data_IF_796760041427
#
_entry.id   IF_796760041427
#
_cell.length_a   1.000
_cell.length_b   1.000
_cell.length_c   1.000
_cell.angle_alpha   90.00
_cell.angle_beta   90.00
_cell.angle_gamma   90.00
#
_symmetry.space_group_name_H-M   'P 1'
#
loop_
_entity.id
_entity.type
_entity.pdbx_description
1 polymer ?
#
# COMPACT_ATOMS: atom_id res chain seq x y z
N UNK A 1 -13.13 -4.41 -11.99
CA UNK A 1 -13.88 -4.24 -11.00
C UNK A 1 -13.51 -3.50 -9.67
N UNK A 2 -14.15 -2.54 -9.31
CA UNK A 2 -13.03 -2.10 -8.23
C UNK A 2 -13.45 -2.85 -6.93
N UNK A 3 -11.77 -3.16 -6.12
CA UNK A 3 -11.97 -3.76 -5.30
C UNK A 3 -12.94 -3.50 -4.03
N UNK A 4 -14.03 -4.04 -3.45
CA UNK A 4 -14.94 -3.47 -2.53
C UNK A 4 -14.45 -3.28 -1.47
N UNK A 5 -13.37 -3.99 -1.34
CA UNK A 5 -12.22 -4.42 0.43
C UNK A 5 -12.30 -2.85 0.63
N UNK A 6 -11.51 -2.02 -0.36
CA UNK A 6 -10.64 -0.68 -0.45
C UNK A 6 -11.82 0.66 -0.06
N UNK A 7 -12.91 -0.11 0.13
CA UNK A 7 -14.19 1.61 0.58
C UNK A 7 -13.54 1.79 2.48
N UNK A 8 -13.30 2.69 2.60
CA UNK A 8 -13.12 3.21 3.62
C UNK A 8 -14.61 4.30 4.21
N UNK A 9 -15.40 3.47 4.85
CA UNK A 9 -17.20 4.15 5.69
C UNK A 9 -16.59 5.03 6.55
N UNK A 10 -15.30 4.89 7.59
CA UNK A 10 -15.59 5.41 8.93
C UNK A 10 -13.99 5.93 9.34
N UNK A 11 -13.33 5.66 8.52
CA UNK A 11 -11.81 5.69 8.60
C UNK A 11 -11.48 5.21 9.93
N UNK A 12 -11.75 3.83 10.70
CA UNK A 12 -11.50 3.33 11.83
C UNK A 12 -10.37 2.37 11.63
N UNK A 13 -9.39 2.55 12.65
CA UNK A 13 -8.17 1.58 12.49
C UNK A 13 -9.24 0.09 12.25
N UNK A 14 -9.88 -0.37 12.08
CA UNK A 14 -10.78 -1.85 11.84
C UNK A 14 -10.57 -2.23 10.18
N UNK A 15 -10.95 -0.84 9.78
CA UNK A 15 -11.02 -0.77 8.17
C UNK A 15 -9.24 -1.28 7.63
N UNK A 16 -8.36 -0.13 8.15
CA UNK A 16 -7.36 -0.66 8.03
C UNK A 16 -6.62 -1.99 7.88
N UNK A 17 -7.14 -2.25 8.72
CA UNK A 17 -7.20 -3.81 9.76
C UNK A 17 -7.20 -4.88 8.62
N UNK A 18 -8.49 -4.71 8.14
CA UNK A 18 -8.93 -5.51 7.17
C UNK A 18 -8.81 -5.44 5.30
N UNK A 19 -8.30 -4.66 5.22
CA UNK A 19 -7.93 -3.98 3.95
C UNK A 19 -6.25 -4.82 3.95
N UNK A 20 -5.73 -4.43 4.85
CA UNK A 20 -3.84 -5.30 5.05
C UNK A 20 -4.62 -6.49 4.87
N UNK A 21 -5.58 -6.84 5.64
CA UNK A 21 -5.22 -8.33 6.14
C UNK A 21 -5.58 -9.19 4.54
N UNK A 22 -6.73 -8.40 4.04
CA UNK A 22 -6.97 -8.81 2.38
C UNK A 22 -6.07 -9.05 1.50
N UNK A 23 -5.01 -7.72 1.27
CA UNK A 23 -3.86 -7.64 1.02
C UNK A 23 -2.80 -8.58 0.83
N UNK A 24 -2.72 -8.92 2.08
CA UNK A 24 -1.45 -9.76 2.60
C UNK A 24 -1.29 -11.20 2.55
N UNK A 25 -2.47 -11.60 3.07
CA UNK A 25 -3.05 -12.87 3.11
C UNK A 25 -3.77 -13.58 1.95
N UNK A 26 -4.30 -12.84 0.80
CA UNK A 26 -5.49 -13.35 -0.27
C UNK A 26 -5.27 -12.60 -1.16
N UNK A 27 -4.32 -12.02 -1.82
CA UNK A 27 -3.60 -11.38 -2.95
C UNK A 27 -2.45 -11.34 -3.00
N UNK A 28 -2.06 -11.41 -4.40
CA UNK A 28 -0.43 -11.46 -4.58
C UNK A 28 -0.30 -10.04 -5.83
N UNK A 29 0.77 -9.56 -5.88
CA UNK A 29 1.17 -8.35 -6.85
C UNK A 29 1.59 -9.19 -8.00
N UNK A 30 0.94 -9.26 -9.25
CA UNK A 30 1.40 -9.94 -10.53
C UNK A 30 2.23 -8.97 -11.64
N UNK A 31 3.63 -9.42 -11.71
CA UNK A 31 4.62 -8.39 -12.92
C UNK A 31 4.36 -9.43 -13.93
N UNK A 32 5.64 -8.88 -14.72
CA UNK A 32 5.97 -9.76 -16.07
C UNK A 32 7.01 -10.62 -16.01
N UNK A 33 7.70 -10.98 -14.59
CA UNK A 33 8.39 -11.75 -14.23
C UNK A 33 7.55 -12.58 -13.02
N UNK A 34 6.89 -12.15 -12.13
CA UNK A 34 6.94 -13.38 -10.70
C UNK A 34 5.14 -13.16 -10.00
N UNK A 35 5.29 -13.66 -9.58
CA UNK A 35 4.24 -13.00 -8.69
C UNK A 35 4.88 -12.55 -7.28
N UNK A 36 4.14 -11.72 -6.21
CA UNK A 36 4.53 -11.12 -4.94
C UNK A 36 3.52 -10.95 -3.89
N UNK A 37 4.33 -11.46 -2.64
CA UNK A 37 3.19 -11.38 -1.56
C UNK A 37 3.66 -9.80 -0.74
N UNK A 38 2.97 -9.41 -0.61
CA UNK A 38 3.08 -8.26 0.63
C UNK A 38 3.29 -8.51 1.67
N UNK A 39 4.47 -8.24 2.19
CA UNK A 39 4.26 -8.54 3.53
C UNK A 39 4.80 -7.25 4.26
N UNK A 40 4.89 -6.39 3.91
CA UNK A 40 4.93 -4.87 4.56
C UNK A 40 4.64 -3.60 4.24
N UNK A 41 3.25 -2.99 4.82
CA UNK A 41 2.91 -1.66 4.13
C UNK A 41 2.23 -0.55 5.18
N UNK A 42 2.44 0.24 4.74
CA UNK A 42 2.38 1.44 5.45
C UNK A 42 0.75 2.40 5.28
N UNK A 43 -0.16 2.47 6.06
CA UNK A 43 -1.39 3.55 5.85
C UNK A 43 -1.30 5.10 5.97
N UNK A 44 -1.33 5.96 4.45
CA UNK A 44 -1.56 7.25 4.92
C UNK A 44 -2.74 7.37 4.46
N UNK A 45 -3.67 8.45 5.43
CA UNK A 45 -5.10 9.07 5.20
C UNK A 45 -5.36 10.20 5.57
N UNK A 46 -5.16 10.89 4.68
CA UNK A 46 -5.88 12.23 4.98
C UNK A 46 -7.19 12.65 4.64
N UNK A 47 -8.29 13.03 5.82
CA UNK A 47 -10.05 13.83 5.51
C UNK A 47 -9.60 14.87 6.51
N UNK A 48 -11.16 15.72 6.76
CA UNK A 48 -11.36 16.49 7.70
C UNK A 48 -11.31 16.46 8.86
N UNK A 49 -11.97 14.90 9.44
CA UNK A 49 -11.84 14.02 10.48
C UNK A 49 -10.60 13.39 10.94
N UNK A 50 -9.60 13.28 9.74
CA UNK A 50 -8.63 12.39 10.01
C UNK A 50 -6.90 13.17 9.24
N UNK A 51 -6.48 14.32 10.59
CA UNK A 51 -5.31 14.77 9.44
C UNK A 51 -4.18 14.75 9.96
N UNK A 52 -3.54 13.64 8.56
CA UNK A 52 -2.04 13.13 8.50
C UNK A 52 -1.38 13.72 7.74
N UNK A 53 -0.36 15.21 7.94
CA UNK A 53 -0.06 15.75 7.02
C UNK A 53 1.24 15.27 6.14
N UNK A 54 0.94 13.78 6.41
CA UNK A 54 2.08 12.98 6.45
C UNK A 54 1.87 12.13 4.82
N UNK A 55 0.63 12.57 4.43
CA UNK A 55 -0.31 11.91 3.36
C UNK A 55 0.34 12.93 2.16
N UNK A 56 0.48 12.12 0.78
CA UNK A 56 1.12 13.03 -0.50
C UNK A 56 -0.34 13.51 -0.49
N UNK A 57 -0.43 14.68 -1.31
CA UNK A 57 -0.58 15.86 -2.15
C UNK A 57 -1.09 14.67 -3.61
N UNK A 58 -2.30 14.64 -4.05
CA UNK A 58 -2.85 13.63 -5.22
C UNK A 58 -3.37 14.45 -6.25
N UNK A 59 -3.21 15.85 -6.33
CA UNK A 59 -3.94 16.61 -7.02
C UNK A 59 -3.96 16.76 -8.30
N UNK A 60 -2.73 16.12 -8.67
CA UNK A 60 -1.88 15.72 -10.22
C UNK A 60 -2.86 14.91 -10.64
N UNK A 61 -3.34 13.92 -10.49
CA UNK A 61 -3.39 12.78 -10.91
C UNK A 61 -4.91 12.18 -10.43
N UNK A 62 -5.68 12.73 -9.40
CA UNK A 62 -6.91 12.31 -8.63
C UNK A 62 -7.26 10.62 -8.85
N UNK A 63 -6.29 9.91 -8.40
CA UNK A 63 -6.41 8.64 -8.51
C UNK A 63 -7.73 7.95 -7.43
N UNK A 64 -7.93 7.08 -8.43
CA UNK A 64 -9.51 5.94 -7.84
C UNK A 64 -9.00 4.93 -6.87
N UNK A 65 -9.95 4.58 -6.19
CA UNK A 65 -9.64 3.00 -5.30
C UNK A 65 -8.94 2.28 -6.12
N UNK A 66 -7.37 1.45 -5.64
CA UNK A 66 -6.50 0.62 -6.57
C UNK A 66 -5.49 1.06 -7.58
N UNK A 67 -5.92 2.42 -7.64
CA UNK A 67 -4.63 3.09 -8.56
C UNK A 67 -3.30 2.92 -8.19
N UNK A 68 -2.00 2.93 -9.26
CA UNK A 68 -0.63 2.84 -8.53
C UNK A 68 -1.00 4.26 -8.52
N UNK A 69 -0.37 4.70 -7.37
CA UNK A 69 0.17 6.54 -7.31
C UNK A 69 1.70 6.19 -6.82
N UNK A 70 2.87 6.51 -7.62
CA UNK A 70 3.96 6.66 -7.56
C UNK A 70 4.39 8.13 -6.65
N UNK A 71 5.08 8.52 -6.21
CA UNK A 71 5.88 9.23 -5.32
C UNK A 71 7.38 9.14 -5.06
N UNK A 72 8.08 10.39 -4.33
CA UNK A 72 9.43 10.31 -3.92
C UNK A 72 9.75 9.33 -3.07
N UNK A 73 8.79 8.74 -2.42
CA UNK A 73 8.92 7.72 -0.98
C UNK A 73 9.07 6.05 -1.95
N UNK A 74 8.35 6.04 -3.00
CA UNK A 74 7.78 4.66 -3.30
C UNK A 74 6.22 4.79 -4.06
N UNK A 75 5.87 3.69 -4.09
CA UNK A 75 4.61 3.87 -4.75
C UNK A 75 3.13 2.83 -3.75
N UNK A 76 2.06 3.46 -3.73
CA UNK A 76 0.89 3.37 -3.55
C UNK A 76 -0.44 2.38 -3.63
N UNK A 77 -0.58 1.70 -3.07
CA UNK A 77 -2.02 1.47 -3.35
C UNK A 77 -3.06 2.35 -3.07
N UNK A 78 -3.36 3.07 -3.94
CA UNK A 78 -4.72 4.25 -3.63
C UNK A 78 -5.94 4.55 -3.03
N UNK A 79 -6.42 5.05 -2.17
CA UNK A 79 -7.45 5.40 -1.49
C UNK A 79 -8.16 6.42 -1.69
N UNK A 80 -9.44 6.63 -1.28
CA UNK A 80 -9.96 8.05 -1.81
C UNK A 80 -11.44 7.14 -1.19
N UNK A 81 -11.94 8.50 -0.50
CA UNK A 81 -13.48 8.29 -0.28
C UNK A 81 -14.02 9.26 -0.27
N UNK A 82 -14.76 9.79 -1.71
CA UNK A 82 -16.04 11.17 -1.39
C UNK A 82 -16.83 11.58 -0.41
N UNK A 83 -17.57 10.11 0.59
CA UNK A 83 -18.07 10.38 1.74
C UNK A 83 -17.63 11.20 2.77
N UNK A 84 -16.46 10.68 2.72
CA UNK A 84 -15.57 11.25 3.97
C UNK A 84 -14.79 11.70 3.65
N UNK A 85 -14.79 12.68 1.88
CA UNK A 85 -14.03 13.90 1.67
C UNK A 85 -12.14 13.30 1.87
N UNK A 86 -11.91 12.32 1.99
CA UNK A 86 -10.84 11.45 2.52
C UNK A 86 -9.66 10.94 0.92
N UNK A 87 -8.54 10.92 1.22
CA UNK A 87 -7.68 10.71 0.35
C UNK A 87 -6.31 10.04 0.88
N UNK A 88 -6.05 8.86 0.05
CA UNK A 88 -4.40 8.38 0.98
C UNK A 88 -4.13 7.10 0.02
N UNK A 89 -3.45 6.55 0.62
CA UNK A 89 -2.69 5.70 0.07
C UNK A 89 -2.01 4.67 0.75
N UNK A 90 -1.75 3.05 0.74
CA UNK A 90 -1.46 2.06 1.41
C UNK A 90 0.59 2.10 0.85
N UNK A 91 1.23 2.53 1.18
CA UNK A 91 2.28 2.19 0.82
C UNK A 91 3.12 0.93 0.74
N UNK A 92 3.27 0.18 -0.04
CA UNK A 92 4.37 -0.87 -0.20
C UNK A 92 5.48 -1.11 0.05
N UNK A 93 6.35 -1.39 0.73
CA UNK A 93 7.13 -1.55 2.02
C UNK A 93 8.39 -3.26 1.88
N UNK A 94 6.81 -3.93 1.63
CA UNK A 94 7.92 -5.01 1.67
C UNK A 94 7.10 -5.96 0.83
N UNK A 95 7.84 -6.97 0.04
CA UNK A 95 7.57 -7.75 -0.77
C UNK A 95 8.40 -9.07 -0.57
N UNK A 96 7.57 -10.38 -1.06
CA UNK A 96 8.57 -11.32 -0.83
C UNK A 96 8.23 -12.43 -2.50
N UNK A 97 9.07 -12.32 -3.31
CA UNK A 97 9.13 -12.80 -4.80
C UNK A 97 8.83 -14.24 -4.28
N UNK A 98 7.97 -14.88 -5.23
CA UNK A 98 7.29 -16.60 -4.93
C UNK A 98 8.50 -17.44 -5.54
N UNK A 99 8.91 -16.86 -7.04
CA UNK A 99 9.92 -17.48 -7.86
C UNK A 99 11.50 -17.47 -7.48
N UNK A 100 11.77 -16.05 -6.90
CA UNK A 100 12.60 -16.30 -5.90
C UNK A 100 13.22 -16.42 -4.88
N UNK A 101 12.17 -16.84 -4.18
CA UNK A 101 12.08 -16.99 -2.40
C UNK A 101 13.05 -16.14 -1.65
N UNK A 102 12.29 -14.83 -2.58
CA UNK A 102 13.67 -13.91 -1.53
C UNK A 102 12.84 -12.21 -1.13
N UNK A 103 12.72 -12.03 -0.28
CA UNK A 103 12.52 -10.97 -0.05
C UNK A 103 13.07 -9.86 -0.06
N UNK A 104 12.43 -8.74 -0.76
CA UNK A 104 12.97 -7.37 -0.77
C UNK A 104 12.26 -6.46 0.07
N UNK A 105 13.24 -5.50 0.63
CA UNK A 105 12.93 -4.33 2.06
C UNK A 105 12.73 -3.28 1.52
N UNK A 106 12.46 -2.12 1.52
CA UNK A 106 12.65 -0.51 1.43
C UNK A 106 11.17 -0.21 0.40
N UNK A 107 10.33 0.54 0.20
CA UNK A 107 9.50 1.40 -0.57
C UNK A 107 9.91 1.17 -1.72
N UNK A 108 11.10 1.90 -1.85
CA UNK A 108 11.70 1.82 -3.07
C UNK A 108 12.24 0.80 -3.70
N UNK A 109 12.68 0.62 -3.24
CA UNK A 109 13.29 -1.10 -3.52
C UNK A 109 11.46 -2.29 -4.28
N UNK A 110 10.76 -1.78 -2.94
CA UNK A 110 9.99 -2.77 -3.93
C UNK A 110 9.60 -1.85 -5.25
N UNK A 111 8.78 -0.76 -5.45
CA UNK A 111 8.57 0.15 -6.79
C UNK A 111 9.52 -0.51 -7.65
N UNK A 112 10.82 -0.28 -7.81
CA UNK A 112 12.01 -0.51 -8.74
C UNK A 112 11.98 -2.46 -8.75
N UNK A 113 11.42 -3.06 -7.95
CA UNK A 113 10.57 -4.62 -8.25
C UNK A 113 9.66 -4.73 -9.32
N UNK A 114 9.04 -4.32 -8.46
CA UNK A 114 6.98 -4.48 -9.13
C UNK A 114 7.58 -4.02 -10.67
N UNK A 115 7.79 -2.54 -10.89
CA UNK A 115 7.57 -1.37 -11.99
C UNK A 115 8.76 -1.71 -13.06
N UNK A 116 9.99 -1.97 -12.75
CA UNK A 116 11.15 -2.40 -13.88
C UNK A 116 11.12 -3.22 -14.38
N UNK A 117 11.22 -3.02 -15.87
CA UNK A 117 11.74 -3.97 -16.94
C UNK A 117 10.52 -4.18 -18.11
N UNK A 118 9.64 -3.15 -18.17
CA UNK A 118 8.75 -2.81 -19.27
C UNK A 118 9.77 -1.90 -20.06
N UNK A 119 9.50 -2.10 -21.27
CA UNK A 119 9.76 -1.62 -22.44
C UNK A 119 9.24 0.19 -22.54
N UNK A 120 9.86 0.87 -22.26
CA UNK A 120 9.08 2.75 -22.85
C UNK A 120 8.70 2.75 -23.69
N UNK A 121 8.71 1.92 -25.18
CA UNK A 121 8.30 2.14 -26.41
C UNK A 121 7.34 1.07 -26.58
N UNK A 122 7.20 -0.32 -26.22
CA UNK A 122 6.33 -1.41 -26.17
C UNK A 122 5.82 -2.11 -25.73
N UNK A 123 6.08 -1.60 -23.96
CA UNK A 123 5.49 -2.54 -22.75
C UNK A 123 5.05 -1.19 -22.31
N UNK A 124 3.45 -1.40 -21.53
CA UNK A 124 2.22 -0.69 -20.87
C UNK A 124 3.12 -1.42 -19.61
N UNK A 125 3.08 -0.81 -17.98
CA UNK A 125 3.10 -1.37 -17.22
C UNK A 125 1.99 -2.28 -17.04
N UNK A 126 2.26 -3.56 -17.52
CA UNK A 126 1.27 -4.81 -16.46
C UNK A 126 0.93 -4.73 -15.25
N UNK A 127 1.72 -4.80 -14.31
CA UNK A 127 2.00 -4.82 -12.95
C UNK A 127 0.30 -4.60 -12.32
N UNK A 128 -0.03 -5.52 -11.77
CA UNK A 128 -1.82 -5.80 -10.81
C UNK A 128 -1.25 -6.45 -9.70
N UNK A 129 -2.73 -5.97 -8.88
CA UNK A 129 -2.97 -6.90 -7.66
C UNK A 129 -3.94 -8.07 -8.06
N UNK A 130 -4.00 -9.18 -8.10
CA UNK A 130 -4.58 -10.49 -8.17
C UNK A 130 -4.34 -11.52 -7.13
N UNK A 131 -6.27 -12.10 -7.19
CA UNK A 131 -6.59 -13.15 -5.72
C UNK A 131 -5.51 -14.02 -5.83
N UNK A 132 -5.11 -14.42 -5.02
CA UNK A 132 -3.65 -15.43 -4.61
C UNK A 132 -4.00 -16.08 -3.25
N UNK A 133 -4.36 -17.04 -2.75
CA UNK A 133 -4.42 -17.84 -1.73
C UNK A 133 -2.87 -18.60 -0.92
N UNK A 134 -2.59 -17.79 -0.06
CA UNK A 134 -1.40 -17.88 0.66
C UNK A 134 -1.88 -18.14 2.14
N UNK A 135 -0.78 -19.49 2.33
CA UNK A 135 -0.88 -19.42 3.96
C UNK A 135 -1.23 -18.63 4.64
N UNK A 136 -2.24 -18.53 5.65
CA UNK A 136 -2.66 -17.26 6.39
C UNK A 136 -1.85 -17.04 7.68
N UNK A 137 -1.40 -15.75 7.79
CA UNK A 137 -0.32 -15.21 8.66
C UNK A 137 -0.68 -14.24 9.43
N UNK A 138 -0.79 -14.50 10.69
CA UNK A 138 -0.95 -13.08 11.42
C UNK A 138 -0.37 -11.80 11.54
N UNK A 139 -0.86 -10.72 11.49
CA UNK A 139 -0.99 -9.43 10.97
C UNK A 139 -0.30 -8.79 12.71
N UNK A 140 1.10 -8.17 12.55
CA UNK A 140 1.29 -7.51 13.29
C UNK A 140 1.34 -5.65 13.03
N UNK A 141 1.12 -4.82 13.97
CA UNK A 141 0.52 -3.81 13.63
C UNK A 141 2.23 -2.94 14.61
N UNK A 142 2.34 -1.26 14.00
CA UNK A 142 3.45 -0.98 14.86
C UNK A 142 3.29 0.41 14.33
N UNK A 143 3.42 1.41 15.10
CA UNK A 143 3.61 2.97 14.32
C UNK A 143 4.69 2.64 13.10
N UNK A 144 4.49 3.59 12.01
CA UNK A 144 4.82 3.85 10.80
C UNK A 144 6.43 4.26 10.84
N UNK A 145 7.04 4.40 10.49
CA UNK A 145 8.91 4.63 10.36
C UNK A 145 8.99 5.41 8.87
N UNK A 146 10.69 6.26 9.70
CA UNK A 146 10.40 7.06 8.26
C UNK A 146 9.49 8.18 8.26
N UNK A 147 8.96 8.93 9.34
CA UNK A 147 7.76 9.79 9.44
C UNK A 147 8.75 11.05 9.69
N UNK A 148 8.24 12.19 9.15
CA UNK A 148 8.99 13.11 9.31
C UNK A 148 8.23 14.51 10.30
N UNK A 149 8.81 15.44 10.70
CA UNK A 149 7.81 16.60 11.52
C UNK A 149 5.81 16.70 10.86
N UNK A 150 6.05 16.19 9.80
CA UNK A 150 4.30 16.59 9.42
C UNK A 150 3.71 15.67 10.37
N UNK A 151 4.38 14.37 10.98
CA UNK A 151 3.49 13.65 11.71
C UNK A 151 3.42 13.20 12.71
N UNK A 152 4.35 14.26 13.58
CA UNK A 152 4.50 14.82 14.78
C UNK A 152 3.50 15.85 15.01
N UNK A 153 3.75 17.07 13.91
CA UNK A 153 2.38 18.11 13.78
C UNK A 153 1.62 17.28 14.44
N UNK A 154 0.78 16.66 13.20
CA UNK A 154 -0.78 15.98 12.37
C UNK A 154 -0.93 15.25 14.11
N UNK A 155 0.23 14.37 15.00
CA UNK A 155 -0.19 13.48 15.89
C UNK A 155 -0.20 12.28 15.21
N UNK A 156 0.22 12.12 14.24
CA UNK A 156 0.01 10.87 13.00
C UNK A 156 1.14 9.42 13.62
N UNK A 157 2.44 9.97 14.31
CA UNK A 157 3.52 9.58 14.37
C UNK A 157 2.84 8.33 15.20
N UNK A 158 2.08 8.56 16.33
CA UNK A 158 2.01 7.13 17.10
C UNK A 158 0.82 6.16 16.61
N UNK A 159 0.30 6.56 15.38
CA UNK A 159 -0.70 5.44 14.93
C UNK A 159 -0.04 4.44 14.15
N UNK A 160 -0.90 3.00 14.59
CA UNK A 160 -0.64 1.96 14.44
C UNK A 160 -0.71 1.27 12.80
N UNK A 161 -0.14 2.15 11.95
CA UNK A 161 -0.35 2.21 10.39
C UNK A 161 0.55 1.54 9.89
N UNK A 162 1.25 0.63 10.36
CA UNK A 162 1.90 -0.06 9.43
C UNK A 162 1.80 -1.72 10.12
N UNK A 163 1.85 -2.27 8.98
CA UNK A 163 1.32 -3.71 8.98
C UNK A 163 2.53 -4.46 7.98
N UNK A 164 2.64 -5.87 9.03
CA UNK A 164 3.88 -6.58 8.61
C UNK A 164 3.39 -7.96 8.95
N UNK A 165 4.00 -8.82 7.84
CA UNK A 165 3.29 -10.67 8.59
C UNK A 165 4.89 -11.44 7.98
N UNK A 166 5.64 -12.14 8.92
CA UNK A 166 6.35 -13.00 8.65
C UNK A 166 5.96 -14.58 7.93
N UNK A 167 6.52 -14.07 6.58
CA UNK A 167 6.58 -15.29 5.67
C UNK A 167 7.95 -16.11 5.73
N UNK A 168 8.68 -16.08 6.75
CA UNK A 168 9.59 -17.72 7.15
C UNK A 168 8.62 -18.64 7.84
#
# INVERSE_FOLDING_TARGET
MKPKFLQLETESPSEFDQIANHLMNDYAIENHESLFRLTEVEFYWNSPTHNDNSTYNRNHVNPENGDWFFHYSGVDIALKSEMLKGHGGILIRGIYCLKDKKAYKGPMVCAMKLFSGTNAFSDSIKTKVIEHKFDRKELSKTPRIGLGKNAEESGTKLLEYRYTINVK
#
